data_IF_982152415924
#
_entry.id   IF_982152415924
#
_cell.length_a   1.000
_cell.length_b   1.000
_cell.length_c   1.000
_cell.angle_alpha   90.00
_cell.angle_beta   90.00
_cell.angle_gamma   90.00
#
_symmetry.space_group_name_H-M   'P 1'
#
loop_
_entity.id
_entity.type
_entity.pdbx_description
1 polymer ?
#
# COMPACT_ATOMS: atom_id res chain seq x y z
N UNK A 1 15.12 -10.93 16.29
CA UNK A 1 14.96 -9.76 16.70
C UNK A 1 12.87 -9.80 16.21
N UNK A 2 12.15 -10.52 16.80
CA UNK A 2 10.70 -11.13 16.49
C UNK A 2 9.73 -10.27 16.93
N UNK A 3 9.52 -9.22 15.95
CA UNK A 3 8.33 -8.55 15.37
C UNK A 3 7.12 -9.13 15.50
N UNK A 4 6.49 -8.83 16.49
CA UNK A 4 5.22 -9.38 17.51
C UNK A 4 3.85 -8.84 16.63
N UNK A 5 3.06 -9.32 16.13
CA UNK A 5 2.25 -9.14 15.14
C UNK A 5 1.01 -8.03 15.10
N UNK A 6 1.65 -6.99 16.46
CA UNK A 6 0.45 -6.12 16.88
C UNK A 6 1.19 -4.97 17.05
N UNK A 7 1.67 -4.55 16.55
CA UNK A 7 2.41 -2.93 16.46
C UNK A 7 1.20 -2.14 15.78
N UNK A 8 -0.05 -1.27 16.29
CA UNK A 8 -0.64 -0.15 15.33
C UNK A 8 0.57 0.45 14.79
N UNK A 9 -0.05 0.95 13.64
CA UNK A 9 0.49 1.87 13.09
C UNK A 9 0.20 3.33 13.01
N UNK A 10 0.90 3.70 14.23
CA UNK A 10 0.65 5.16 13.94
C UNK A 10 1.92 5.82 13.56
N UNK A 11 1.09 6.01 12.31
CA UNK A 11 2.15 6.64 11.46
C UNK A 11 2.12 8.54 11.75
N UNK A 12 2.57 8.91 13.11
CA UNK A 12 2.21 10.13 13.25
C UNK A 12 2.57 11.97 12.42
N UNK A 13 2.83 11.58 11.27
CA UNK A 13 3.34 12.79 10.59
C UNK A 13 2.74 12.33 8.81
N UNK A 14 1.44 12.48 9.08
CA UNK A 14 0.59 12.89 7.93
C UNK A 14 0.17 11.45 7.03
N UNK A 15 0.53 10.44 7.27
CA UNK A 15 -0.10 9.01 7.08
C UNK A 15 -1.71 9.39 7.23
N UNK A 16 -2.13 10.24 6.43
CA UNK A 16 -3.89 9.72 6.29
C UNK A 16 -3.09 8.62 4.29
N UNK A 17 -3.74 7.70 4.99
CA UNK A 17 -2.90 6.73 3.55
C UNK A 17 -4.34 6.98 2.67
N UNK A 18 -4.39 7.92 2.11
CA UNK A 18 -5.22 8.49 1.91
C UNK A 18 -5.57 7.91 0.46
N UNK A 19 -6.90 7.33 -0.20
CA UNK A 19 -7.65 7.07 -1.32
C UNK A 19 -6.62 6.60 -2.29
N UNK A 20 -5.57 7.96 -2.97
CA UNK A 20 -4.96 8.47 -3.81
C UNK A 20 -3.88 7.37 -3.62
N UNK A 21 -3.13 6.75 -2.67
CA UNK A 21 -1.97 5.59 -1.87
C UNK A 21 -2.76 3.97 -2.55
N UNK A 22 -4.14 3.94 -2.11
CA UNK A 22 -4.90 2.97 -2.58
C UNK A 22 -5.08 2.58 -3.81
N UNK A 23 -5.68 3.42 -4.42
CA UNK A 23 -5.78 3.40 -6.08
C UNK A 23 -4.45 3.29 -6.58
N UNK A 24 -3.06 4.26 -6.09
CA UNK A 24 -1.63 3.81 -7.03
C UNK A 24 -1.77 2.22 -6.46
N UNK A 25 -1.84 1.36 -5.76
CA UNK A 25 -1.54 0.48 -5.20
C UNK A 25 -2.32 -0.69 -5.78
N UNK A 26 -3.64 -0.45 -6.16
CA UNK A 26 -4.62 -1.05 -7.19
C UNK A 26 -4.10 -1.06 -8.54
N UNK A 27 -3.54 0.00 -9.22
CA UNK A 27 -2.97 -0.03 -10.50
C UNK A 27 -1.41 -1.04 -11.01
N UNK A 28 -1.11 -1.20 -9.65
CA UNK A 28 -0.08 -2.21 -9.61
C UNK A 28 -0.31 -3.70 -9.52
N UNK A 29 -1.33 -3.56 -8.51
CA UNK A 29 -2.11 -5.04 -7.83
C UNK A 29 -3.75 -4.70 -8.03
N UNK A 30 -4.25 -4.81 -9.38
CA UNK A 30 -5.84 -4.42 -9.66
C UNK A 30 -6.30 -5.78 -9.09
N UNK A 31 -6.12 -7.10 -9.33
CA UNK A 31 -6.40 -7.98 -8.94
C UNK A 31 -6.21 -8.51 -7.31
N UNK A 32 -5.72 -7.81 -6.63
CA UNK A 32 -5.02 -8.12 -5.58
C UNK A 32 -7.00 -7.08 -4.56
N UNK A 33 -7.73 -8.28 -4.59
CA UNK A 33 -9.15 -7.64 -3.65
C UNK A 33 -8.71 -7.33 -1.95
N UNK A 34 -7.78 -7.01 -1.39
CA UNK A 34 -7.63 -6.19 -0.27
C UNK A 34 -7.65 -4.82 -0.20
N UNK A 35 -6.57 -4.79 -1.37
CA UNK A 35 -6.82 -3.28 -1.92
C UNK A 35 -7.91 -2.65 -2.15
N UNK A 36 -8.83 -3.53 -2.88
CA UNK A 36 -9.99 -2.69 -3.23
C UNK A 36 -11.36 -2.56 -1.98
N UNK A 37 -11.06 -3.75 -1.19
CA UNK A 37 -11.66 -3.19 -0.05
C UNK A 37 -11.42 -1.99 1.06
N UNK A 38 -9.85 -2.51 0.85
CA UNK A 38 -9.31 -0.98 1.77
C UNK A 38 -9.33 0.37 1.18
N UNK A 39 -9.87 0.33 -0.47
CA UNK A 39 -9.84 1.45 -0.56
C UNK A 39 -11.56 1.73 -0.25
N UNK A 40 -12.74 0.77 -0.62
CA UNK A 40 -14.29 1.34 -0.10
C UNK A 40 -13.79 1.62 0.95
N UNK A 41 -13.50 0.98 2.05
CA UNK A 41 -13.45 1.34 3.34
C UNK A 41 -13.19 2.70 3.76
N UNK A 42 -11.82 2.92 3.13
CA UNK A 42 -11.24 4.46 3.27
C UNK A 42 -12.14 5.81 2.32
N UNK A 43 -12.52 4.93 1.75
CA UNK A 43 -13.55 6.19 0.98
C UNK A 43 -15.00 6.26 1.69
N UNK A 44 -15.35 5.24 2.80
CA UNK A 44 -16.55 5.26 3.29
C UNK A 44 -16.37 6.39 4.40
N UNK A 45 -14.88 5.72 5.19
CA UNK A 45 -14.16 6.60 6.67
C UNK A 45 -14.54 8.19 5.80
N UNK A 46 -13.81 8.48 5.10
CA UNK A 46 -13.64 10.08 4.20
C UNK A 46 -14.67 10.55 4.33
N UNK A 47 -16.03 10.22 3.36
CA UNK A 47 -17.19 10.31 3.47
C UNK A 47 -17.76 10.65 5.13
N UNK A 48 -17.42 10.00 5.87
CA UNK A 48 -17.92 10.18 7.03
C UNK A 48 -17.24 11.20 7.84
N UNK A 49 -16.53 11.92 7.63
CA UNK A 49 -15.24 12.61 8.10
C UNK A 49 -14.50 11.90 9.03
N UNK A 50 -14.55 10.46 9.04
CA UNK A 50 -13.61 9.78 10.19
C UNK A 50 -11.81 9.48 9.59
N UNK A 51 -11.03 9.67 10.58
CA UNK A 51 -9.69 9.31 10.19
C UNK A 51 -9.73 7.68 9.82
N UNK A 52 -8.97 7.60 9.27
CA UNK A 52 -8.89 6.50 8.31
C UNK A 52 -7.48 5.77 9.18
N UNK A 53 -7.13 5.90 10.67
CA UNK A 53 -6.07 5.47 11.52
C UNK A 53 -6.98 4.81 12.57
N UNK A 54 -6.36 4.21 13.18
CA UNK A 54 -5.14 3.29 13.45
C UNK A 54 -5.31 2.15 12.07
N UNK A 55 -4.35 1.97 11.08
CA UNK A 55 -4.00 0.88 10.70
C UNK A 55 -3.12 -0.07 11.30
N UNK A 56 -3.05 -1.48 11.14
CA UNK A 56 -2.48 -2.52 11.85
C UNK A 56 -0.80 -2.79 10.26
N UNK A 57 0.08 -3.40 10.70
CA UNK A 57 1.03 -3.66 9.88
C UNK A 57 0.74 -4.79 8.75
N UNK A 58 0.05 -6.09 9.85
CA UNK A 58 -0.63 -6.65 8.61
C UNK A 58 -1.23 -6.26 7.29
N UNK A 59 -2.17 -5.14 7.91
CA UNK A 59 -3.06 -4.89 6.71
C UNK A 59 -2.25 -3.65 5.70
N UNK A 60 -1.10 -3.00 6.02
CA UNK A 60 -0.02 -2.52 5.21
C UNK A 60 1.22 -3.78 4.54
N UNK A 61 1.27 -4.68 5.02
CA UNK A 61 1.86 -5.84 4.68
C UNK A 61 1.14 -6.61 3.37
N UNK A 62 -0.33 -6.28 3.16
CA UNK A 62 -1.51 -6.88 2.42
C UNK A 62 -1.67 -6.28 1.56
N UNK A 63 -1.36 -4.43 1.68
CA UNK A 63 -2.14 -3.67 0.79
C UNK A 63 -0.83 -2.94 0.22
N UNK A 64 0.30 -2.52 0.83
CA UNK A 64 1.48 -1.66 0.39
C UNK A 64 2.42 -2.25 -0.63
N UNK A 65 2.04 -2.29 -2.32
CA UNK A 65 3.04 -2.67 -2.95
C UNK A 65 4.66 -2.44 -2.92
N UNK A 66 4.85 -1.33 -1.92
CA UNK A 66 6.31 -1.36 -1.60
C UNK A 66 6.89 -2.19 -0.27
N UNK A 67 5.68 -2.37 0.69
CA UNK A 67 6.37 -3.57 1.14
C UNK A 67 6.17 -5.05 0.73
N UNK A 68 5.70 -5.33 -0.24
CA UNK A 68 5.50 -6.04 -1.31
C UNK A 68 6.28 -6.30 -2.33
N UNK A 69 7.53 -5.71 -2.27
CA UNK A 69 8.21 -5.82 -3.52
C UNK A 69 9.31 -6.78 -3.39
N UNK A 70 9.48 -7.79 -2.43
CA UNK A 70 10.19 -8.92 -2.39
C UNK A 70 9.38 -10.06 -3.18
N UNK A 71 7.84 -9.96 -3.21
CA UNK A 71 6.97 -11.01 -3.35
C UNK A 71 7.12 -10.96 -5.18
N UNK A 72 7.00 -11.95 -6.11
CA UNK A 72 7.30 -13.05 -7.44
C UNK A 72 6.19 -11.85 -8.17
N UNK A 73 5.44 -11.58 -7.38
CA UNK A 73 3.96 -11.26 -8.27
C UNK A 73 4.17 -9.61 -8.48
N UNK A 74 4.86 -8.93 -7.64
CA UNK A 74 5.34 -7.31 -7.79
C UNK A 74 6.49 -7.53 -8.88
N UNK A 75 7.18 -8.24 -8.48
CA UNK A 75 8.54 -8.26 -9.15
C UNK A 75 8.75 -8.67 -10.98
N UNK A 76 7.27 -9.31 -11.51
CA UNK A 76 6.72 -9.59 -12.20
C UNK A 76 5.90 -8.53 -13.23
N UNK A 77 5.24 -7.51 -12.43
CA UNK A 77 4.37 -6.63 -12.76
C UNK A 77 5.26 -5.45 -12.72
N UNK A 78 6.47 -4.97 -12.32
CA UNK A 78 7.27 -4.19 -12.66
C UNK A 78 8.58 -4.54 -13.78
N UNK A 79 8.49 -5.70 -13.95
CA UNK A 79 9.56 -6.20 -15.04
C UNK A 79 10.95 -7.01 -14.67
N UNK A 80 11.11 -6.67 -13.14
CA UNK A 80 12.56 -6.53 -12.33
C UNK A 80 12.71 -7.59 -11.70
N UNK A 81 13.65 -8.62 -11.70
CA UNK A 81 14.15 -9.98 -11.10
C UNK A 81 14.68 -9.25 -9.61
N UNK A 82 14.79 -8.27 -9.44
CA UNK A 82 15.48 -7.95 -8.13
C UNK A 82 14.20 -7.06 -7.26
N UNK A 83 14.33 -7.16 -5.61
CA UNK A 83 13.30 -6.34 -5.02
C UNK A 83 13.53 -4.82 -4.72
N UNK A 84 15.26 -4.59 -5.30
CA UNK A 84 15.99 -3.17 -5.07
C UNK A 84 15.66 -2.65 -6.57
N UNK A 85 15.68 -3.49 -7.67
CA UNK A 85 15.36 -2.49 -8.99
C UNK A 85 13.56 -2.45 -8.84
N UNK A 86 13.06 -3.03 -8.11
CA UNK A 86 11.55 -3.45 -8.32
C UNK A 86 11.29 -2.19 -7.48
N UNK A 87 11.73 -1.81 -6.19
CA UNK A 87 11.32 -0.82 -5.54
C UNK A 87 11.44 0.73 -6.47
N UNK A 88 12.80 0.29 -6.68
CA UNK A 88 13.37 1.56 -7.66
C UNK A 88 12.29 1.94 -8.42
N UNK A 89 11.87 1.28 -9.12
CA UNK A 89 10.76 1.19 -10.55
C UNK A 89 9.71 1.71 -10.11
N UNK A 90 9.23 1.02 -8.90
CA UNK A 90 7.55 1.05 -8.27
C UNK A 90 7.85 2.81 -7.85
N UNK A 91 8.81 3.07 -7.12
CA UNK A 91 8.98 4.58 -6.56
C UNK A 91 8.57 4.99 -7.99
N UNK A 92 9.63 5.36 -8.41
CA UNK A 92 9.35 6.09 -10.51
C UNK A 92 7.92 6.24 -10.80
N UNK A 93 7.00 5.04 -11.10
CA UNK A 93 5.74 5.11 -11.25
C UNK A 93 5.12 5.70 -10.34
N UNK A 94 5.15 5.81 -8.96
CA UNK A 94 4.45 6.16 -8.24
C UNK A 94 4.64 7.86 -8.02
N UNK A 95 5.95 8.25 -8.55
CA UNK A 95 5.98 9.73 -8.33
C UNK A 95 5.56 10.23 -10.01
N UNK A 96 5.82 9.69 -10.66
CA UNK A 96 5.06 9.64 -12.18
C UNK A 96 3.50 9.49 -12.03
N UNK A 97 2.83 9.27 -11.07
CA UNK A 97 1.47 8.56 -10.86
C UNK A 97 0.62 9.89 -10.83
N UNK A 98 -0.13 10.88 -11.27
CA UNK A 98 -0.85 11.48 -11.00
C UNK A 98 -1.79 11.12 -11.48
N UNK A 99 -2.57 10.78 -10.08
CA UNK A 99 -4.07 9.99 -9.80
C UNK A 99 -4.72 11.24 -9.78
#
# INVERSE_FOLDING_TARGET
MQISDLEEVYCNSGCAYSAKNLQFALTVEPENLRIQQKLTWAKNQRQAGQPTIPSTIEDELETNPFMRVDLPVIQEKVGFKTPVEALGELRKLKDNWRG
#
